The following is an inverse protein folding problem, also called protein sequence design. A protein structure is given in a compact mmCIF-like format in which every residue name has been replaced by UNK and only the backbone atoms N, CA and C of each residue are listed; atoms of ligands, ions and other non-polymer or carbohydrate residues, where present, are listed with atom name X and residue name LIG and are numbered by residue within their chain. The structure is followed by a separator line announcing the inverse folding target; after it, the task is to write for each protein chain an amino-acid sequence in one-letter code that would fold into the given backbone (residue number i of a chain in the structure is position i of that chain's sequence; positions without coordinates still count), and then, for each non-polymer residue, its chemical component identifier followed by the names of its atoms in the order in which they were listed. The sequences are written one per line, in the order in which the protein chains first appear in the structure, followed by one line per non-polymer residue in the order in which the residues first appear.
data_IF_707860996730
#
_entry.id   IF_707860996730
#
_cell.length_a   1.000
_cell.length_b   1.000
_cell.length_c   1.000
_cell.angle_alpha   90.00
_cell.angle_beta   90.00
_cell.angle_gamma   90.00
#
_symmetry.space_group_name_H-M   'P 1'
#
loop_
_entity.id
_entity.type
_entity.pdbx_description
1 polymer ?
#
# COMPACT_ATOMS: atom_id res chain seq x y z
N UNK A 1 2.49 -5.01 10.95
CA UNK A 1 2.97 -3.85 10.55
C UNK A 1 2.41 -2.96 12.80
N UNK A 2 2.78 -2.23 12.59
CA UNK A 2 3.14 -1.43 14.06
C UNK A 2 3.01 0.30 13.71
N UNK A 3 2.09 0.81 14.37
CA UNK A 3 1.96 2.71 14.56
C UNK A 3 2.43 2.83 15.97
N UNK A 4 3.69 3.45 15.45
CA UNK A 4 4.28 4.75 16.99
C UNK A 4 3.96 5.76 16.75
N UNK A 5 3.15 6.61 18.02
CA UNK A 5 2.72 7.67 18.34
C UNK A 5 3.88 8.38 18.95
N UNK A 6 4.32 7.81 19.75
CA UNK A 6 5.55 8.89 20.84
C UNK A 6 7.24 8.46 20.20
N UNK A 7 8.11 9.01 20.81
CA UNK A 7 9.45 8.40 20.73
C UNK A 7 9.58 7.53 22.04
N UNK A 8 9.18 7.38 23.03
CA UNK A 8 9.07 6.49 23.80
C UNK A 8 8.29 5.19 23.54
N UNK A 9 7.52 5.11 22.53
CA UNK A 9 7.64 3.73 22.42
C UNK A 9 7.71 3.49 21.06
N UNK A 10 9.30 3.69 20.29
CA UNK A 10 9.31 3.63 19.58
C UNK A 10 10.46 2.15 19.58
N UNK A 11 11.49 2.10 20.75
CA UNK A 11 12.40 0.99 20.39
C UNK A 11 11.86 -0.10 21.21
N UNK A 12 10.46 -0.66 21.74
CA UNK A 12 9.64 -1.98 22.05
C UNK A 12 9.17 -2.20 20.43
N UNK A 13 8.52 -1.20 20.02
CA UNK A 13 7.66 -1.42 19.05
C UNK A 13 8.60 -2.15 17.97
N UNK A 14 9.59 -1.16 17.55
CA UNK A 14 10.47 -1.80 16.80
C UNK A 14 11.41 -3.28 17.07
N UNK A 15 11.72 -3.60 18.39
CA UNK A 15 12.37 -4.99 18.75
C UNK A 15 11.04 -5.77 18.53
N UNK A 16 9.97 -5.47 18.74
CA UNK A 16 8.50 -6.53 18.52
C UNK A 16 8.95 -6.90 17.22
N UNK A 17 8.62 -5.66 16.27
CA UNK A 17 8.01 -5.77 14.80
C UNK A 17 9.68 -6.50 14.03
N UNK A 18 10.25 -6.54 14.67
CA UNK A 18 11.58 -7.76 14.10
C UNK A 18 11.38 -8.65 14.64
N UNK A 19 11.13 -9.43 15.67
CA UNK A 19 10.89 -10.50 16.52
C UNK A 19 9.91 -11.38 15.71
N UNK A 20 8.71 -10.49 15.01
CA UNK A 20 7.28 -10.42 14.39
C UNK A 20 7.97 -11.18 12.72
N UNK A 21 8.52 -10.11 11.99
CA UNK A 21 9.20 -10.59 10.75
C UNK A 21 10.32 -11.72 10.55
N UNK A 22 10.61 -11.79 11.43
CA UNK A 22 11.85 -12.78 11.40
C UNK A 22 10.78 -13.92 11.52
N UNK A 23 9.91 -14.04 12.38
CA UNK A 23 9.25 -15.41 13.04
C UNK A 23 8.44 -15.42 11.09
N UNK A 24 7.55 -14.51 10.58
CA UNK A 24 6.56 -14.55 9.78
C UNK A 24 7.09 -15.09 8.22
N UNK A 25 8.25 -14.17 8.37
CA UNK A 25 9.15 -14.30 6.82
C UNK A 25 10.64 -14.89 6.79
N UNK A 26 11.04 -14.90 7.99
CA UNK A 26 13.06 -15.10 8.10
C UNK A 26 13.34 -14.49 7.73
N UNK A 27 12.96 -12.67 8.03
CA UNK A 27 13.90 -11.50 7.69
C UNK A 27 13.43 -10.89 8.93
N UNK A 28 14.46 -9.95 9.07
CA UNK A 28 14.19 -9.27 10.23
C UNK A 28 14.47 -7.29 10.46
N UNK A 29 14.69 -7.16 8.66
CA UNK A 29 14.84 -6.17 7.96
C UNK A 29 13.23 -5.06 8.14
N UNK A 30 13.30 -4.20 8.84
CA UNK A 30 12.49 -2.67 9.05
C UNK A 30 12.30 -2.33 8.43
N UNK A 31 11.34 -1.69 7.67
CA UNK A 31 11.34 -0.23 6.91
C UNK A 31 10.95 0.62 8.09
N UNK A 32 10.97 1.86 7.86
CA UNK A 32 10.03 3.27 8.98
C UNK A 32 9.62 4.36 7.88
N UNK A 33 8.67 4.55 7.81
CA UNK A 33 7.65 5.49 6.91
C UNK A 33 6.71 6.51 7.90
N UNK A 34 6.43 7.30 7.16
CA UNK A 34 5.35 8.32 7.88
C UNK A 34 4.08 7.87 7.92
N UNK A 35 3.56 7.72 8.96
CA UNK A 35 1.89 7.52 9.34
C UNK A 35 1.11 8.29 8.33
N UNK A 36 0.86 7.99 7.64
CA UNK A 36 -0.74 9.22 7.21
C UNK A 36 -2.26 8.58 7.83
N UNK A 37 -2.66 9.51 8.50
CA UNK A 37 -3.96 8.95 9.32
C UNK A 37 -5.23 8.69 8.59
N UNK A 38 -5.37 9.54 7.19
CA UNK A 38 -6.35 9.72 6.40
C UNK A 38 -6.46 8.85 4.83
N UNK A 39 -5.40 7.91 5.04
CA UNK A 39 -4.74 7.73 3.81
C UNK A 39 -6.45 6.59 2.83
N UNK A 40 -6.20 7.05 1.41
CA UNK A 40 -7.21 5.92 0.82
C UNK A 40 -5.80 5.00 -0.40
N UNK A 41 -6.36 4.07 0.33
CA UNK A 41 -4.94 3.18 -0.32
C UNK A 41 -5.87 2.48 -1.93
N UNK A 42 -5.05 3.48 -2.80
CA UNK A 42 -5.60 3.13 -4.14
C UNK A 42 -4.43 2.15 -4.85
N UNK A 43 -4.88 1.48 -5.56
CA UNK A 43 -3.73 0.51 -6.51
C UNK A 43 -4.35 0.24 -7.57
N UNK A 44 -3.01 0.08 -8.57
CA UNK A 44 -3.13 0.18 -10.14
C UNK A 44 -2.53 -1.30 -10.79
N UNK A 45 -3.30 -1.77 -11.56
CA UNK A 45 -3.19 -2.60 -12.43
C UNK A 45 -2.38 -2.65 -13.05
N UNK A 46 -1.12 -3.29 -13.58
CA UNK A 46 -0.30 -3.45 -14.83
C UNK A 46 0.11 -4.90 -14.98
N UNK A 47 -0.14 -4.94 -16.64
CA UNK A 47 -0.10 -5.90 -17.16
C UNK A 47 1.15 -5.77 -18.34
N UNK A 48 1.98 -6.25 -18.42
CA UNK A 48 3.25 -6.73 -19.46
C UNK A 48 3.56 -7.85 -19.88
N UNK A 49 4.11 -7.71 -21.31
CA UNK A 49 4.61 -8.67 -22.22
C UNK A 49 6.19 -8.64 -22.45
N UNK A 50 6.44 -9.80 -22.85
CA UNK A 50 8.09 -9.97 -23.25
C UNK A 50 8.12 -9.65 -24.57
N UNK A 51 7.82 -8.57 -25.33
CA UNK A 51 7.88 -7.52 -26.33
C UNK A 51 8.21 -6.05 -25.96
N UNK A 52 8.09 -6.11 -25.00
CA UNK A 52 7.82 -4.73 -24.23
C UNK A 52 6.91 -3.77 -24.15
N UNK A 53 5.31 -4.38 -24.57
CA UNK A 53 4.21 -3.56 -24.04
C UNK A 53 3.84 -3.84 -22.65
N UNK A 54 3.39 -2.84 -21.98
CA UNK A 54 3.15 -2.23 -20.84
C UNK A 54 1.86 -1.49 -20.71
N UNK A 55 1.12 -1.77 -20.16
CA UNK A 55 -0.45 -1.19 -19.71
C UNK A 55 -0.86 -0.90 -18.75
N UNK A 56 -2.15 -0.38 -18.18
CA UNK A 56 -2.22 -0.30 -16.60
C UNK A 56 -4.01 -0.68 -17.00
N UNK A 57 -4.91 -1.31 -16.13
CA UNK A 57 -5.51 -1.64 -16.64
C UNK A 57 -6.63 -0.58 -14.98
N UNK A 58 -6.36 0.28 -15.51
CA UNK A 58 -6.97 1.39 -14.26
C UNK A 58 -6.64 0.96 -12.80
N UNK A 59 -7.23 1.29 -12.00
CA UNK A 59 -7.55 1.52 -10.16
C UNK A 59 -8.06 0.86 -9.86
N UNK A 60 -7.92 0.63 -8.26
CA UNK A 60 -8.89 -0.31 -7.09
C UNK A 60 -8.51 0.92 -6.24
N UNK A 61 -10.39 1.12 -5.58
CA UNK A 61 -10.14 1.57 -4.48
C UNK A 61 -9.72 0.52 -3.28
N UNK A 62 -9.25 0.30 -2.69
CA UNK A 62 -9.04 -0.34 -1.57
C UNK A 62 -8.80 0.14 0.22
N UNK A 63 -9.73 1.41 -0.06
CA UNK A 63 -9.89 1.94 1.19
C UNK A 63 -10.53 1.34 2.60
N UNK A 64 -11.66 0.56 2.17
CA UNK A 64 -12.19 -0.05 3.28
C UNK A 64 -11.11 -1.21 3.43
N UNK A 65 -10.80 -1.14 5.08
CA UNK A 65 -10.31 -2.09 5.31
C UNK A 65 -10.35 -2.42 7.01
N UNK A 66 -10.26 -3.59 7.49
CA UNK A 66 -10.15 -3.54 9.00
C UNK A 66 -8.69 -4.42 9.38
N UNK A 67 -7.77 -3.59 10.42
CA UNK A 67 -6.77 -3.97 10.94
C UNK A 67 -5.79 -4.13 10.00
N UNK A 68 -5.66 -3.04 8.61
CA UNK A 68 -4.86 -2.98 7.54
C UNK A 68 -5.47 -4.19 6.35
N UNK A 69 -6.24 -5.12 6.57
CA UNK A 69 -6.53 -5.95 5.15
C UNK A 69 -7.89 -5.24 5.02
N UNK A 70 -8.00 -5.93 3.73
CA UNK A 70 -8.47 -5.43 2.57
C UNK A 70 -10.21 -6.06 3.16
N UNK A 71 -10.77 -5.43 2.95
CA UNK A 71 -12.68 -5.91 3.18
C UNK A 71 -13.52 -5.51 2.03
N UNK A 72 -13.68 -4.25 1.64
CA UNK A 72 -14.07 -4.49 0.23
C UNK A 72 -12.95 -3.40 -0.45
N UNK A 73 -13.44 -4.05 -1.85
CA UNK A 73 -12.24 -3.67 -3.11
C UNK A 73 -13.01 -3.43 -4.39
N UNK A 74 -13.13 -1.76 -4.88
CA UNK A 74 -13.81 -2.00 -5.87
C UNK A 74 -13.59 -0.67 -6.77
N UNK A 75 -13.57 -1.38 -8.27
CA UNK A 75 -13.06 -0.76 -9.20
C UNK A 75 -14.23 0.13 -10.62
N UNK A 76 -13.99 0.72 -10.90
CA UNK A 76 -13.07 1.95 -11.10
C UNK A 76 -12.88 2.79 -9.70
N UNK A 77 -12.01 3.52 -9.12
CA UNK A 77 -11.73 4.07 -7.74
C UNK A 77 -12.45 5.64 -8.31
N UNK A 78 -14.11 5.50 -7.51
CA UNK A 78 -15.48 6.06 -8.10
C UNK A 78 -15.06 7.69 -7.73
N UNK A 79 -14.09 8.36 -6.71
CA UNK A 79 -13.76 9.60 -6.36
C UNK A 79 -12.41 10.36 -6.85
N UNK A 80 -12.05 9.95 -7.75
CA UNK A 80 -11.11 11.05 -8.93
C UNK A 80 -11.92 11.65 -9.84
N UNK A 81 -11.47 12.57 -10.20
CA UNK A 81 -12.17 12.78 -10.97
C UNK A 81 -11.35 12.03 -12.61
N UNK A 82 -12.23 12.20 -13.46
CA UNK A 82 -11.81 11.43 -15.01
C UNK A 82 -10.62 11.68 -15.56
N UNK A 83 -10.20 13.16 -15.18
CA UNK A 83 -8.88 13.63 -15.70
C UNK A 83 -7.99 12.94 -14.84
N UNK A 84 -8.16 12.60 -13.70
CA UNK A 84 -6.46 12.31 -12.48
C UNK A 84 -5.83 11.46 -13.32
N UNK A 85 -6.22 10.22 -13.75
CA UNK A 85 -5.32 9.24 -14.70
C UNK A 85 -5.67 9.26 -15.85
N UNK A 86 -6.38 9.81 -16.57
CA UNK A 86 -6.60 9.99 -18.13
C UNK A 86 -5.45 10.85 -19.08
N UNK A 87 -4.58 11.30 -18.00
CA UNK A 87 -3.79 12.22 -18.81
C UNK A 87 -2.36 12.46 -18.52
N UNK A 88 -1.69 10.80 -18.50
CA UNK A 88 -0.53 10.96 -18.41
C UNK A 88 0.34 9.72 -18.14
N UNK A 89 0.27 8.42 -19.02
CA UNK A 89 1.27 7.36 -18.87
C UNK A 89 0.67 6.87 -20.41
N UNK A 90 1.29 7.49 -22.04
CA UNK A 90 1.39 6.89 -23.21
C UNK A 90 2.82 7.15 -22.75
N UNK A 91 3.44 5.71 -22.70
CA UNK A 91 4.93 4.89 -23.21
C UNK A 91 5.85 5.98 -22.01
#
# INVERSE_FOLDING_TARGET
MRIVKTPNEFVDSFLGAQREAAASFGINTILLEKYITKPRHIEVQIFGDKHGNVLHLYERDCSVQRRHQKIIEEAPAVMFSLHSFQSGFLL
#
